data_IF_986165682154
#
_entry.id   IF_986165682154
#
_cell.length_a   1.000
_cell.length_b   1.000
_cell.length_c   1.000
_cell.angle_alpha   90.00
_cell.angle_beta   90.00
_cell.angle_gamma   90.00
#
_symmetry.space_group_name_H-M   'P 1'
#
loop_
_entity.id
_entity.type
_entity.pdbx_description
1 polymer ?
#
# COMPACT_ATOMS: atom_id res chain seq x y z
N UNK A 1 4.61 -14.42 -14.63
CA UNK A 1 5.51 -13.51 -14.42
C UNK A 1 5.21 -12.71 -12.96
N UNK A 2 6.18 -12.55 -12.48
CA UNK A 2 6.01 -11.47 -10.91
C UNK A 2 6.80 -10.41 -11.16
N UNK A 3 6.61 -8.97 -10.90
CA UNK A 3 7.19 -8.18 -10.78
C UNK A 3 7.62 -7.49 -9.48
N UNK A 4 8.80 -8.02 -8.68
CA UNK A 4 8.91 -7.92 -7.24
C UNK A 4 10.26 -6.18 -7.21
N UNK A 5 9.63 -5.26 -6.92
CA UNK A 5 10.35 -4.09 -6.74
C UNK A 5 10.65 -4.50 -4.69
N UNK A 6 12.38 -4.76 -4.71
CA UNK A 6 12.75 -4.59 -3.40
C UNK A 6 12.77 -3.55 -2.64
N UNK A 7 12.14 -3.63 -1.55
CA UNK A 7 12.20 -2.72 -0.35
C UNK A 7 13.39 -2.98 0.44
N UNK A 8 13.13 -4.11 1.18
CA UNK A 8 13.92 -4.46 1.92
C UNK A 8 14.21 -5.64 1.46
N UNK A 9 15.90 -5.92 1.64
CA UNK A 9 16.39 -6.91 1.23
C UNK A 9 17.03 -8.22 2.69
N UNK A 10 16.05 -7.83 3.48
CA UNK A 10 16.31 -8.88 4.94
C UNK A 10 15.27 -10.02 4.89
N UNK A 11 14.19 -9.67 3.97
CA UNK A 11 13.01 -10.50 4.36
C UNK A 11 13.03 -11.00 2.71
N UNK A 12 12.58 -12.06 2.16
CA UNK A 12 12.47 -13.23 1.36
C UNK A 12 11.02 -13.40 0.68
N UNK A 13 11.00 -13.11 -0.35
CA UNK A 13 9.96 -13.30 -1.47
C UNK A 13 9.37 -14.44 -0.90
N UNK A 14 8.28 -14.57 -1.36
CA UNK A 14 7.35 -15.58 -0.95
C UNK A 14 7.04 -16.78 -2.16
N UNK A 15 7.78 -15.81 -3.57
CA UNK A 15 7.24 -16.58 -4.50
C UNK A 15 8.38 -17.93 -5.30
N UNK A 16 7.58 -18.38 -5.37
CA UNK A 16 8.35 -19.96 -5.81
C UNK A 16 8.17 -20.57 -7.35
N UNK A 17 6.75 -20.20 -7.91
CA UNK A 17 6.86 -20.86 -9.04
C UNK A 17 6.69 -20.20 -10.33
N UNK A 18 6.70 -19.30 -10.28
CA UNK A 18 6.56 -17.84 -11.19
C UNK A 18 7.71 -17.23 -11.89
N UNK A 19 7.70 -16.79 -13.18
CA UNK A 19 9.07 -15.67 -13.38
C UNK A 19 9.20 -14.91 -12.84
N UNK A 20 10.28 -14.50 -12.15
CA UNK A 20 10.46 -13.26 -11.05
C UNK A 20 11.26 -12.50 -11.65
N UNK A 21 10.79 -11.14 -11.91
CA UNK A 21 11.60 -9.80 -12.13
C UNK A 21 11.76 -9.33 -10.50
N UNK A 22 13.08 -8.49 -10.42
CA UNK A 22 13.76 -7.85 -9.33
C UNK A 22 13.90 -6.77 -9.67
N UNK A 23 13.53 -5.68 -9.47
CA UNK A 23 13.95 -4.38 -9.57
C UNK A 23 14.68 -3.83 -7.91
N UNK A 24 15.59 -3.30 -8.01
CA UNK A 24 17.10 -3.32 -7.30
C UNK A 24 16.60 -2.29 -6.46
N UNK A 25 16.17 -2.03 -5.10
CA UNK A 25 16.11 -0.19 -4.18
C UNK A 25 16.80 0.73 -4.42
N UNK A 26 16.27 1.94 -4.39
CA UNK A 26 16.30 2.86 -4.37
C UNK A 26 17.36 2.89 -3.10
N UNK A 27 18.82 3.35 -3.13
CA UNK A 27 19.95 3.53 -1.92
C UNK A 27 18.49 4.31 -0.62
N UNK A 28 18.57 5.28 -0.86
CA UNK A 28 17.61 6.16 0.17
C UNK A 28 16.52 4.95 1.21
N UNK A 29 15.68 4.58 0.17
CA UNK A 29 14.72 3.29 0.54
C UNK A 29 15.21 1.94 1.16
N UNK A 30 16.28 1.51 0.71
CA UNK A 30 17.43 0.59 1.27
C UNK A 30 17.80 1.02 2.58
N UNK A 31 18.25 2.01 2.76
CA UNK A 31 19.02 2.81 3.90
C UNK A 31 18.04 2.85 5.51
N UNK A 32 16.66 3.36 5.02
CA UNK A 32 15.53 3.29 5.91
C UNK A 32 15.14 2.03 6.32
N UNK A 33 14.87 0.96 5.43
CA UNK A 33 14.52 -0.25 5.90
C UNK A 33 15.88 -0.79 6.53
N UNK A 34 16.70 -0.97 6.37
CA UNK A 34 18.06 -1.20 7.01
C UNK A 34 17.78 -0.83 8.46
N UNK A 35 17.68 0.75 8.59
CA UNK A 35 17.67 0.93 9.86
C UNK A 35 15.94 0.60 10.79
N UNK A 36 15.43 0.57 10.22
CA UNK A 36 13.90 -0.16 10.60
C UNK A 36 14.27 -1.74 11.70
N UNK A 37 14.95 -2.17 10.10
CA UNK A 37 14.49 -3.54 10.61
C UNK A 37 16.13 -3.97 11.69
N UNK A 38 16.89 -3.18 11.89
CA UNK A 38 17.77 -2.81 13.38
C UNK A 38 16.95 -2.66 14.21
N UNK A 39 16.10 -1.45 14.24
CA UNK A 39 15.30 -0.95 15.30
C UNK A 39 14.77 -2.01 16.10
N UNK A 40 14.05 -3.24 15.37
CA UNK A 40 12.77 -4.16 15.80
C UNK A 40 11.54 -3.46 15.77
N UNK A 41 11.10 -2.68 15.23
CA UNK A 41 9.68 -2.18 15.34
C UNK A 41 8.91 -3.13 15.62
N UNK A 42 8.25 -3.19 16.81
CA UNK A 42 7.17 -4.66 16.87
C UNK A 42 6.05 -3.61 16.76
N UNK A 43 5.59 -3.74 15.39
CA UNK A 43 4.56 -3.49 15.08
C UNK A 43 3.11 -3.72 15.55
N UNK A 44 2.99 -4.87 15.83
CA UNK A 44 2.21 -5.59 16.92
C UNK A 44 1.81 -5.24 18.41
N UNK A 45 2.54 -4.35 18.61
CA UNK A 45 2.57 -3.95 20.02
C UNK A 45 2.02 -2.74 20.47
N UNK A 46 2.21 -1.92 19.23
CA UNK A 46 1.69 -0.45 19.10
C UNK A 46 0.23 -0.17 19.09
N UNK A 47 0.21 0.90 19.83
CA UNK A 47 -1.20 1.50 20.02
C UNK A 47 -1.53 2.20 19.09
N UNK A 48 -2.20 1.90 18.01
CA UNK A 48 -3.18 2.37 16.95
C UNK A 48 -3.78 4.20 16.83
N UNK A 49 -4.17 3.95 18.48
CA UNK A 49 -4.55 5.40 18.69
C UNK A 49 -4.09 6.54 18.84
N UNK A 50 -2.74 6.29 18.53
CA UNK A 50 -1.53 7.10 18.78
C UNK A 50 -1.27 7.89 17.89
N UNK A 51 -1.16 8.98 17.56
CA UNK A 51 -1.97 10.18 16.11
C UNK A 51 -0.29 10.39 15.74
N UNK A 52 0.90 9.97 16.94
CA UNK A 52 2.00 10.45 16.22
C UNK A 52 2.84 9.38 15.66
N UNK A 53 2.38 8.09 15.62
CA UNK A 53 2.84 6.72 14.91
C UNK A 53 2.48 7.21 13.57
N UNK A 54 0.77 7.80 13.34
CA UNK A 54 0.64 8.06 11.77
C UNK A 54 1.45 9.28 11.03
N UNK A 55 1.46 10.48 12.36
CA UNK A 55 1.71 11.28 11.46
C UNK A 55 4.08 11.12 10.98
N UNK A 56 4.42 10.24 11.58
CA UNK A 56 5.51 9.73 11.26
C UNK A 56 5.90 8.51 9.87
N UNK A 57 5.00 7.71 10.01
CA UNK A 57 5.04 6.35 9.36
C UNK A 57 4.07 6.97 7.69
N UNK A 58 3.44 8.22 7.66
CA UNK A 58 2.53 8.81 6.68
C UNK A 58 3.71 8.90 5.21
N UNK A 59 4.27 9.35 5.94
CA UNK A 59 5.46 10.42 5.09
C UNK A 59 6.34 9.26 4.60
N UNK A 60 6.28 8.87 5.36
CA UNK A 60 7.99 7.74 5.23
C UNK A 60 7.40 6.68 4.70
N UNK A 61 6.61 6.14 4.43
CA UNK A 61 5.52 4.81 3.36
C UNK A 61 5.41 5.52 1.99
N UNK A 62 4.90 6.91 1.61
CA UNK A 62 4.82 7.79 0.99
C UNK A 62 5.84 7.94 -0.08
N UNK A 63 7.16 8.36 0.95
CA UNK A 63 8.49 8.67 0.06
C UNK A 63 8.58 7.04 -0.23
N UNK A 64 8.77 6.27 0.32
CA UNK A 64 9.57 4.66 -0.15
C UNK A 64 8.22 4.53 -1.28
N UNK A 65 7.06 4.15 -1.16
CA UNK A 65 6.16 4.00 -2.56
C UNK A 65 6.86 5.19 -3.67
N UNK A 66 7.13 6.40 -3.66
CA UNK A 66 7.41 7.16 -4.69
C UNK A 66 8.79 6.47 -4.93
N UNK A 67 9.64 6.83 -4.13
CA UNK A 67 11.02 6.21 -4.92
C UNK A 67 10.92 5.42 -5.24
N UNK A 68 10.62 3.97 -4.96
CA UNK A 68 10.05 2.80 -5.31
C UNK A 68 9.75 2.75 -7.03
N UNK A 69 8.51 3.50 -7.02
CA UNK A 69 7.81 3.36 -8.17
C UNK A 69 8.71 4.35 -9.06
N UNK A 70 9.33 5.13 -9.12
CA UNK A 70 10.37 6.24 -9.71
C UNK A 70 11.28 4.75 -10.30
N UNK A 71 11.97 4.40 -9.62
CA UNK A 71 12.82 3.15 -10.00
C UNK A 71 12.03 2.33 -10.63
N UNK A 72 10.97 1.93 -10.57
CA UNK A 72 10.43 0.80 -11.28
C UNK A 72 10.51 1.25 -12.86
N UNK A 73 9.96 2.44 -12.98
CA UNK A 73 9.54 3.30 -14.54
C UNK A 73 11.38 3.45 -15.08
N UNK A 74 11.93 4.31 -14.48
CA UNK A 74 13.27 4.12 -14.86
C UNK A 74 14.20 3.00 -15.02
N UNK A 75 13.56 1.63 -15.20
CA UNK A 75 14.36 0.64 -15.15
C UNK A 75 14.35 0.38 -16.44
N UNK A 76 15.53 0.27 -17.34
CA UNK A 76 15.69 0.14 -18.57
C UNK A 76 15.48 -0.67 -19.73
N UNK A 77 14.25 -0.76 -20.02
CA UNK A 77 13.24 -1.37 -21.33
C UNK A 77 12.80 -2.45 -20.38
N UNK A 78 12.03 -2.45 -19.10
CA UNK A 78 11.66 -3.02 -18.38
C UNK A 78 10.14 -2.90 -18.89
N UNK A 79 9.40 -1.72 -18.80
CA UNK A 79 8.16 -1.48 -19.30
C UNK A 79 7.99 -2.74 -21.18
N UNK A 80 8.84 -2.31 -21.66
CA UNK A 80 8.82 -2.69 -22.86
C UNK A 80 8.64 -3.84 -23.20
N UNK A 81 9.69 -4.65 -22.18
CA UNK A 81 9.74 -6.38 -22.12
C UNK A 81 8.24 -6.60 -21.37
N UNK A 82 7.73 -5.94 -20.68
CA UNK A 82 6.37 -6.37 -19.76
C UNK A 82 5.28 -6.32 -20.72
N UNK A 83 5.27 -5.40 -21.95
CA UNK A 83 4.37 -5.12 -22.88
C UNK A 83 4.53 -6.26 -24.15
N UNK A 84 5.30 -6.46 -24.24
CA UNK A 84 5.91 -7.85 -25.20
C UNK A 84 5.43 -9.37 -24.47
N UNK A 85 5.07 -9.26 -23.87
CA UNK A 85 4.86 -10.44 -22.68
C UNK A 85 3.28 -10.58 -23.33
N UNK A 86 2.74 -9.45 -23.49
CA UNK A 86 1.08 -9.74 -24.03
C UNK A 86 0.01 -10.27 -22.60
N UNK A 87 0.51 -9.62 -21.49
CA UNK A 87 -0.92 -10.66 -20.77
C UNK A 87 -2.04 -10.30 -20.77
N UNK A 88 -2.61 -11.28 -20.40
CA UNK A 88 -4.04 -11.58 -20.16
C UNK A 88 -4.84 -11.18 -19.15
N UNK A 89 -4.24 -11.41 -17.52
CA UNK A 89 -4.30 -10.52 -16.70
C UNK A 89 -3.48 -10.28 -16.09
N UNK A 90 -3.39 -8.97 -15.52
CA UNK A 90 -2.45 -8.37 -14.47
C UNK A 90 -3.25 -7.83 -12.89
N UNK A 91 -2.48 -8.53 -12.04
CA UNK A 91 -2.95 -8.46 -10.43
C UNK A 91 -1.97 -8.03 -10.34
N UNK A 92 -2.49 -7.01 -9.44
CA UNK A 92 -1.34 -5.71 -8.69
C UNK A 92 -1.90 -5.44 -7.05
N UNK A 93 -1.34 -4.85 -6.16
CA UNK A 93 -2.02 -4.78 -4.59
C UNK A 93 -2.56 -3.12 -4.65
N UNK A 94 -3.59 -3.51 -4.03
CA UNK A 94 -4.43 -1.97 -3.71
C UNK A 94 -3.96 -0.63 -3.69
N UNK A 95 -2.55 -1.11 -2.37
CA UNK A 95 -2.23 -0.13 -1.77
C UNK A 95 -1.31 0.49 -2.71
N UNK A 96 -0.47 -0.23 -3.34
CA UNK A 96 0.48 -0.12 -4.57
C UNK A 96 0.12 1.24 -5.79
N UNK A 97 -0.42 2.13 -5.77
CA UNK A 97 -1.11 2.57 -6.51
C UNK A 97 0.13 3.19 -7.89
N UNK A 98 1.22 2.62 -7.32
CA UNK A 98 2.33 2.45 -8.61
C UNK A 98 2.04 1.44 -9.56
N UNK A 99 2.14 -0.36 -9.24
CA UNK A 99 1.49 -1.05 -9.27
C UNK A 99 0.49 -0.64 -10.54
N UNK A 100 -0.95 -0.38 -10.31
CA UNK A 100 -2.23 -0.08 -10.29
C UNK A 100 -1.78 0.90 -12.00
N UNK A 101 -1.05 1.64 -11.59
CA UNK A 101 -0.53 2.44 -12.28
C UNK A 101 0.44 2.42 -13.76
N UNK A 102 1.14 1.17 -13.58
CA UNK A 102 1.67 0.39 -14.42
C UNK A 102 1.26 -0.19 -15.20
N UNK A 103 -0.01 -0.77 -15.17
CA UNK A 103 -1.02 -1.28 -16.23
C UNK A 103 -1.59 -0.67 -17.20
N UNK A 104 -1.91 0.61 -17.00
CA UNK A 104 -1.64 1.93 -18.39
C UNK A 104 -0.82 1.88 -18.97
N UNK A 105 0.87 1.20 -18.52
CA UNK A 105 1.79 1.69 -19.55
C UNK A 105 1.57 0.10 -20.38
N UNK A 106 1.44 -0.84 -19.55
CA UNK A 106 1.50 -2.12 -19.68
C UNK A 106 0.50 -3.20 -20.65
N UNK A 107 -0.63 -1.73 -20.68
CA UNK A 107 -2.07 -2.77 -21.58
C UNK A 107 -2.63 -3.83 -21.61
N UNK A 108 -2.55 -4.75 -20.03
CA UNK A 108 -3.11 -6.07 -20.15
C UNK A 108 -4.50 -5.97 -20.87
N UNK A 109 -5.40 -7.19 -20.61
CA UNK A 109 -6.79 -7.28 -21.16
C UNK A 109 -7.73 -7.59 -20.37
N UNK A 110 -6.82 -7.25 -19.03
CA UNK A 110 -7.56 -7.04 -18.12
C UNK A 110 -6.71 -6.98 -16.53
N UNK A 111 -7.42 -6.42 -15.80
CA UNK A 111 -6.80 -5.74 -14.74
C UNK A 111 -7.33 -6.15 -13.35
N UNK A 112 -6.69 -6.47 -12.40
CA UNK A 112 -6.95 -6.79 -11.00
C UNK A 112 -6.59 -6.39 -9.88
N UNK A 113 -7.13 -5.35 -9.11
CA UNK A 113 -7.18 -4.88 -7.82
C UNK A 113 -6.95 -5.89 -6.84
N UNK A 114 -6.16 -6.36 -5.90
CA UNK A 114 -6.17 -7.76 -4.85
C UNK A 114 -5.69 -6.56 -3.57
N UNK A 115 -6.15 -6.87 -2.79
CA UNK A 115 -5.35 -6.91 -1.38
C UNK A 115 -5.57 -7.76 -0.12
N UNK A 116 -4.35 -8.08 0.19
CA UNK A 116 -4.01 -9.27 1.48
C UNK A 116 -5.30 -8.22 2.90
N UNK A 117 -5.27 -7.41 2.93
CA UNK A 117 -6.31 -6.62 3.76
C UNK A 117 -7.64 -6.43 3.34
N UNK A 118 -8.31 -5.79 4.47
CA UNK A 118 -9.18 -4.76 3.92
C UNK A 118 -9.13 -3.26 3.23
N UNK A 119 -9.91 -2.77 2.38
CA UNK A 119 -10.09 -1.62 1.99
C UNK A 119 -10.33 -0.75 3.19
N UNK A 120 -9.20 0.52 3.03
CA UNK A 120 -9.48 1.44 4.07
C UNK A 120 -9.45 2.91 3.41
N UNK A 121 -10.37 3.89 4.12
CA UNK A 121 -10.05 4.75 3.90
C UNK A 121 -10.51 5.51 2.21
N UNK A 122 -9.65 6.19 1.94
CA UNK A 122 -10.26 6.13 0.54
C UNK A 122 -10.21 5.52 -0.97
N UNK A 123 -9.79 4.22 -0.55
CA UNK A 123 -9.56 2.73 -1.35
C UNK A 123 -11.11 2.64 -1.78
N UNK A 124 -12.11 2.90 -0.97
CA UNK A 124 -13.59 2.72 -0.92
C UNK A 124 -14.31 3.34 -2.04
N UNK A 125 -13.64 4.59 -2.32
CA UNK A 125 -14.13 5.60 -3.56
C UNK A 125 -13.31 5.59 -4.49
N UNK A 126 -12.02 5.08 -4.49
CA UNK A 126 -11.35 4.56 -5.94
C UNK A 126 -11.66 3.41 -6.65
N UNK A 127 -12.56 2.13 -5.65
CA UNK A 127 -12.93 0.90 -6.12
C UNK A 127 -14.29 0.96 -6.51
N UNK A 128 -14.80 1.89 -6.32
CA UNK A 128 -16.66 2.19 -6.28
C UNK A 128 -17.30 1.12 -5.48
N UNK A 129 -16.66 1.24 -3.66
CA UNK A 129 -17.39 -0.05 -2.78
C UNK A 129 -17.60 1.32 -2.00
N UNK A 130 -19.26 0.87 -1.52
CA UNK A 130 -19.69 1.50 -0.77
C UNK A 130 -19.49 1.33 0.53
N UNK A 131 -18.85 2.49 1.39
CA UNK A 131 -18.71 2.31 2.59
C UNK A 131 -19.95 2.12 3.50
N UNK A 132 -19.62 1.79 4.31
CA UNK A 132 -20.56 1.18 5.82
C UNK A 132 -19.52 1.09 7.05
N UNK A 133 -19.29 2.35 7.60
CA UNK A 133 -18.71 2.95 8.65
C UNK A 133 -19.50 2.69 10.00
N UNK A 134 -20.97 2.23 9.75
CA UNK A 134 -21.85 1.73 11.41
C UNK A 134 -21.37 0.61 11.35
N UNK A 135 -21.22 -0.10 10.37
CA UNK A 135 -21.00 -1.93 10.69
C UNK A 135 -19.77 -2.45 10.49
N UNK A 136 -18.65 -1.52 9.81
CA UNK A 136 -17.65 -2.24 9.58
C UNK A 136 -16.45 -1.26 9.60
N UNK A 137 -15.40 -1.66 10.62
CA UNK A 137 -14.83 -1.70 11.49
C UNK A 137 -13.60 -0.49 10.62
N UNK A 138 -12.79 0.99 10.89
CA UNK A 138 -12.01 1.16 10.29
C UNK A 138 -10.79 0.83 10.51
N UNK A 139 -10.27 1.71 9.83
CA UNK A 139 -8.57 1.05 9.84
C UNK A 139 -7.75 1.41 10.60
N UNK A 140 -8.58 1.78 11.75
CA UNK A 140 -7.63 2.85 13.04
C UNK A 140 -8.50 1.99 14.22
N UNK A 141 -9.49 1.33 13.96
CA UNK A 141 -10.06 0.29 14.78
C UNK A 141 -9.80 -1.02 15.43
N UNK A 142 -9.45 -1.13 16.38
CA UNK A 142 -8.69 -2.48 16.93
C UNK A 142 -10.36 -3.49 16.89
N UNK A 143 -11.35 -3.37 17.14
CA UNK A 143 -12.20 -3.74 17.86
C UNK A 143 -13.56 -3.29 17.13
N UNK A 144 -15.18 -3.39 17.32
CA UNK A 144 -15.95 -2.72 16.48
C UNK A 144 -17.32 -3.51 17.51
N UNK A 145 -17.55 -3.01 17.79
CA UNK A 145 -19.46 -3.53 18.51
C UNK A 145 -20.47 -2.72 17.78
N UNK A 146 -20.95 -3.52 17.12
CA UNK A 146 -22.08 -2.90 16.01
C UNK A 146 -23.41 -2.55 17.36
N UNK A 147 -23.39 -3.06 18.26
CA UNK A 147 -24.49 -3.05 19.28
C UNK A 147 -24.37 -1.61 19.96
N UNK A 148 -22.73 -1.32 20.30
CA UNK A 148 -22.75 -0.23 21.13
C UNK A 148 -22.66 0.91 20.26
N UNK A 149 -23.40 2.24 20.90
CA UNK A 149 -23.58 3.57 19.81
C UNK A 149 -22.36 3.89 19.85
N UNK A 150 -21.57 4.54 20.98
CA UNK A 150 -20.42 4.90 21.24
C UNK A 150 -18.70 4.35 19.75
N UNK A 151 -19.14 3.10 19.94
CA UNK A 151 -17.97 2.33 19.37
C UNK A 151 -18.17 2.66 17.52
N UNK A 152 -19.94 2.59 17.47
CA UNK A 152 -19.73 3.15 16.18
C UNK A 152 -19.64 4.63 15.80
N UNK A 153 -19.84 5.18 17.13
CA UNK A 153 -19.41 6.59 17.00
C UNK A 153 -18.04 6.92 17.09
N UNK A 154 -17.48 6.47 17.78
CA UNK A 154 -16.07 6.26 17.23
C UNK A 154 -15.34 5.95 16.30
N UNK A 155 -15.72 4.72 15.32
CA UNK A 155 -15.54 4.19 14.54
C UNK A 155 -15.87 5.06 13.15
N UNK A 156 -17.15 5.56 13.38
CA UNK A 156 -17.09 6.76 11.74
C UNK A 156 -16.12 8.48 12.79
N UNK A 157 -15.66 7.88 13.83
CA UNK A 157 -14.68 9.67 13.76
C UNK A 157 -13.12 9.25 13.28
N UNK A 158 -12.75 7.87 13.57
CA UNK A 158 -11.45 7.39 13.13
C UNK A 158 -11.57 7.12 12.04
N UNK A 159 -12.76 7.09 11.31
CA UNK A 159 -12.59 6.85 9.71
C UNK A 159 -12.11 8.25 9.11
N UNK A 160 -12.78 9.52 9.32
CA UNK A 160 -13.02 10.89 9.25
C UNK A 160 -11.32 11.29 9.39
N UNK A 161 -11.54 11.12 10.64
CA UNK A 161 -9.83 11.23 10.67
C UNK A 161 -8.67 10.62 9.79
N UNK A 162 -8.78 9.52 9.55
CA UNK A 162 -8.32 8.92 8.54
C UNK A 162 -8.12 9.82 7.01
N UNK A 163 -9.36 9.62 6.57
CA UNK A 163 -9.93 10.22 5.60
C UNK A 163 -8.91 11.39 5.52
N UNK A 164 -9.44 12.74 6.72
CA UNK A 164 -9.08 13.83 6.41
C UNK A 164 -7.13 13.88 6.50
N UNK A 165 -6.61 13.03 7.28
CA UNK A 165 -5.09 12.82 7.75
C UNK A 165 -4.26 12.86 5.70
N UNK A 166 -4.82 11.65 5.46
CA UNK A 166 -4.56 11.53 3.91
C UNK A 166 -4.75 12.51 2.74
N UNK A 167 -5.75 13.19 3.00
CA UNK A 167 -5.54 14.25 2.00
C UNK A 167 -4.67 15.55 2.28
N UNK A 168 -5.02 15.68 3.40
CA UNK A 168 -3.52 16.60 4.14
C UNK A 168 -2.05 16.10 3.92
N UNK A 169 -2.36 15.17 3.41
CA UNK A 169 -0.43 14.65 2.72
C UNK A 169 -0.51 14.22 1.71
N UNK A 170 -1.57 14.33 1.30
CA UNK A 170 -1.57 13.86 -0.15
C UNK A 170 -1.72 15.09 -0.98
N UNK A 171 -2.28 16.17 -0.98
CA UNK A 171 -2.59 17.51 -1.51
C UNK A 171 -1.00 18.50 -1.42
N UNK A 172 0.09 18.10 -0.33
CA UNK A 172 1.53 18.48 -0.12
C UNK A 172 2.44 18.21 -0.64
N UNK A 173 2.45 16.71 -1.63
CA UNK A 173 3.16 16.13 -2.31
C UNK A 173 3.48 16.19 -3.96
#
# INVERSE_FOLDING_TARGET
TSLIPIMDKSVKDGTEKSHVIYVQPDPEVAEKYEEMAKNQFNIFEMNNFNPILSIFMGPMMSKSFYATCKKVLEEPGLIERLKEEKFDVYISENFDVCGIGLSHAIQPKAVIGSSATNLFGWMFEEFGVPQASSYRPSAYMCSLDVHSFFDRLLNIYSDWLGRTVFLLHSTRS
#
